data_IF_142061452558
#
_entry.id   IF_142061452558
#
_cell.length_a   1.000
_cell.length_b   1.000
_cell.length_c   1.000
_cell.angle_alpha   90.00
_cell.angle_beta   90.00
_cell.angle_gamma   90.00
#
_symmetry.space_group_name_H-M   'P 1'
#
loop_
_entity.id
_entity.type
_entity.pdbx_description
1 polymer ?
#
# COMPACT_ATOMS: atom_id res chain seq x y z
N UNK A 1 11.48 -3.02 0.31
CA UNK A 1 10.33 -3.80 -0.01
C UNK A 1 9.21 -3.21 -0.56
N UNK A 2 8.19 -3.11 -1.21
CA UNK A 2 7.41 -2.82 -2.64
C UNK A 2 5.77 -2.64 -1.48
N UNK A 3 5.96 -3.38 -0.25
CA UNK A 3 4.74 -3.37 0.57
C UNK A 3 5.14 -1.95 1.54
N UNK A 4 5.93 -1.47 1.59
CA UNK A 4 6.47 -0.99 3.04
C UNK A 4 6.71 0.47 2.11
N UNK A 5 7.12 0.52 1.39
CA UNK A 5 7.13 1.71 0.28
C UNK A 5 5.55 1.97 0.12
N UNK A 6 4.77 1.62 -0.68
CA UNK A 6 2.82 1.76 -0.58
C UNK A 6 2.28 2.00 0.76
N UNK A 7 3.04 1.41 2.06
CA UNK A 7 2.24 2.21 3.05
C UNK A 7 2.84 3.31 3.19
N UNK A 8 4.00 3.86 3.24
CA UNK A 8 4.58 4.97 3.57
C UNK A 8 4.19 5.83 2.58
N UNK A 9 3.88 5.55 1.30
CA UNK A 9 3.37 6.95 0.73
C UNK A 9 1.80 7.10 0.72
N UNK A 10 1.34 5.84 0.81
CA UNK A 10 -0.27 6.14 1.24
C UNK A 10 -0.76 6.77 2.79
N UNK A 11 0.09 6.68 3.83
CA UNK A 11 0.51 7.57 4.74
C UNK A 11 0.96 8.92 4.41
N UNK A 12 1.68 9.40 3.84
CA UNK A 12 2.05 10.58 3.34
C UNK A 12 0.86 11.36 2.94
N UNK A 13 0.38 10.80 1.69
CA UNK A 13 -0.47 11.54 0.77
C UNK A 13 -2.43 11.42 1.91
N UNK A 14 -2.12 10.68 3.02
CA UNK A 14 -3.52 10.95 4.13
C UNK A 14 -2.89 12.10 4.93
N UNK A 15 -2.08 11.78 5.40
CA UNK A 15 -0.99 13.04 5.90
C UNK A 15 -1.23 14.57 5.59
N UNK A 16 -0.87 14.83 4.55
CA UNK A 16 -0.94 15.71 3.56
C UNK A 16 -2.66 15.98 3.36
N UNK A 17 -3.41 15.58 3.24
CA UNK A 17 -4.89 15.57 2.97
C UNK A 17 -5.78 16.13 3.97
N UNK A 18 -4.94 15.10 5.09
CA UNK A 18 -5.65 15.51 6.63
C UNK A 18 -4.89 16.93 6.76
N UNK A 19 -4.07 17.82 6.68
CA UNK A 19 -3.39 19.05 7.02
C UNK A 19 -4.05 19.90 5.69
N UNK A 20 -4.35 19.71 4.68
CA UNK A 20 -4.82 20.59 3.96
C UNK A 20 -6.03 19.52 3.15
N UNK A 21 -7.16 19.56 3.00
CA UNK A 21 -8.16 18.93 2.47
C UNK A 21 -8.25 19.39 0.66
N UNK A 22 -7.87 20.56 0.70
CA UNK A 22 -8.34 20.95 -0.75
C UNK A 22 -6.61 20.53 -1.52
N UNK A 23 -5.66 20.33 -1.08
CA UNK A 23 -4.54 20.30 -1.86
C UNK A 23 -4.63 19.10 -3.29
N UNK A 24 -4.29 20.00 -3.96
CA UNK A 24 -4.94 19.29 -5.55
C UNK A 24 -3.78 18.17 -5.63
N UNK A 25 -2.52 18.43 -5.44
CA UNK A 25 -0.90 17.48 -5.64
C UNK A 25 -1.14 16.34 -4.72
N UNK A 26 -2.11 16.28 -3.21
CA UNK A 26 -2.14 15.38 -2.30
C UNK A 26 -2.95 14.24 -2.64
N UNK A 27 -4.39 14.65 -3.41
CA UNK A 27 -5.46 14.27 -3.81
C UNK A 27 -4.70 13.06 -4.92
N UNK A 28 -4.29 14.24 -5.68
CA UNK A 28 -3.68 13.03 -7.40
C UNK A 28 -2.42 12.27 -7.15
N UNK A 29 -1.82 12.58 -5.94
CA UNK A 29 -0.94 11.62 -5.33
C UNK A 29 -2.15 10.62 -4.40
N UNK A 30 -2.20 10.45 -3.90
CA UNK A 30 -3.44 9.39 -3.56
C UNK A 30 -4.69 8.53 -4.37
N UNK A 31 -5.16 9.20 -5.04
CA UNK A 31 -5.55 8.75 -5.97
C UNK A 31 -5.27 7.85 -7.05
N UNK A 32 -3.96 8.15 -7.89
CA UNK A 32 -2.54 7.50 -8.38
C UNK A 32 -2.05 6.32 -7.28
N UNK A 33 -2.10 6.26 -6.27
CA UNK A 33 -1.53 5.43 -5.36
C UNK A 33 -2.81 4.18 -5.16
N UNK A 34 -4.29 4.41 -5.13
CA UNK A 34 -5.13 3.84 -4.85
C UNK A 34 -5.65 2.98 -6.19
N UNK A 35 -5.51 3.78 -7.33
CA UNK A 35 -6.62 3.30 -8.54
C UNK A 35 -5.18 2.45 -9.40
N UNK A 36 -3.73 2.85 -8.92
CA UNK A 36 -2.88 2.61 -9.94
C UNK A 36 -1.84 1.47 -9.42
N UNK A 37 -1.64 1.62 -8.12
CA UNK A 37 -0.32 1.11 -7.40
C UNK A 37 -0.79 -0.07 -6.54
N UNK A 38 -1.94 0.30 -6.04
CA UNK A 38 -2.98 -1.06 -5.28
C UNK A 38 -2.86 -2.41 -5.29
N UNK A 39 -3.02 -2.85 -6.57
CA UNK A 39 -3.10 -4.07 -7.40
C UNK A 39 -1.63 -4.82 -6.73
N UNK A 40 -0.51 -3.74 -7.55
CA UNK A 40 0.69 -4.31 -7.62
C UNK A 40 1.10 -4.36 -5.64
N UNK A 41 0.79 -3.69 -4.28
CA UNK A 41 1.04 -3.73 -3.35
C UNK A 41 0.93 -5.02 -2.79
N UNK A 42 -1.23 -5.41 -2.96
CA UNK A 42 -1.46 -6.31 -2.91
C UNK A 42 -0.81 -7.51 -3.72
N UNK A 43 -0.86 -7.55 -4.57
CA UNK A 43 -0.03 -8.88 -5.31
C UNK A 43 1.23 -9.26 -4.29
N UNK A 44 2.16 -8.10 -4.16
CA UNK A 44 3.38 -8.21 -3.20
C UNK A 44 2.73 -8.91 -1.93
N UNK A 45 2.17 -8.18 -1.18
CA UNK A 45 1.66 -8.37 -0.29
C UNK A 45 1.39 -10.15 0.18
N UNK A 46 0.58 -10.75 -0.81
CA UNK A 46 0.28 -11.47 -1.21
C UNK A 46 0.99 -12.79 -1.12
N UNK A 47 2.31 -12.43 -1.60
CA UNK A 47 3.55 -13.02 -1.65
C UNK A 47 4.47 -13.19 -0.67
N UNK A 48 4.51 -12.30 0.30
CA UNK A 48 4.88 -12.37 1.69
C UNK A 48 4.18 -13.34 2.42
N UNK A 49 3.25 -12.97 2.74
CA UNK A 49 2.07 -13.73 3.38
C UNK A 49 2.38 -15.31 2.66
N UNK A 50 2.27 -15.94 2.02
CA UNK A 50 2.54 -17.41 1.04
C UNK A 50 3.79 -17.84 1.34
N UNK A 51 5.12 -17.29 1.85
CA UNK A 51 6.31 -17.23 2.14
C UNK A 51 6.28 -17.18 3.72
N UNK A 52 5.32 -16.67 4.20
CA UNK A 52 5.31 -17.10 6.31
C UNK A 52 4.69 -18.15 6.09
N UNK A 53 3.66 -18.73 5.41
CA UNK A 53 3.08 -19.95 6.11
C UNK A 53 3.62 -20.98 6.32
N UNK A 54 4.52 -21.11 7.20
CA UNK A 54 5.45 -22.33 7.46
C UNK A 54 4.38 -23.81 6.99
N UNK A 55 5.33 -24.67 6.63
CA UNK A 55 4.49 -26.30 5.86
C UNK A 55 4.22 -26.60 7.50
N UNK A 56 3.39 -26.10 8.35
CA UNK A 56 2.81 -27.10 8.75
C UNK A 56 2.81 -28.45 8.66
N UNK A 57 2.96 -29.79 9.23
CA UNK A 57 2.53 -31.22 8.48
C UNK A 57 0.93 -31.41 8.39
N UNK A 58 0.63 -32.03 7.31
CA UNK A 58 -0.49 -32.68 6.84
C UNK A 58 -0.12 -33.76 7.92
N UNK A 59 -1.23 -34.31 8.47
CA UNK A 59 -1.20 -35.97 9.40
C UNK A 59 -1.42 -36.90 8.09
#
# INVERSE_FOLDING_TARGET
MLVRRYSRELKIACDELHGDPFDADARAHLLRLILQDSQIADAAKSRLNRIQVPAVGRP
#
